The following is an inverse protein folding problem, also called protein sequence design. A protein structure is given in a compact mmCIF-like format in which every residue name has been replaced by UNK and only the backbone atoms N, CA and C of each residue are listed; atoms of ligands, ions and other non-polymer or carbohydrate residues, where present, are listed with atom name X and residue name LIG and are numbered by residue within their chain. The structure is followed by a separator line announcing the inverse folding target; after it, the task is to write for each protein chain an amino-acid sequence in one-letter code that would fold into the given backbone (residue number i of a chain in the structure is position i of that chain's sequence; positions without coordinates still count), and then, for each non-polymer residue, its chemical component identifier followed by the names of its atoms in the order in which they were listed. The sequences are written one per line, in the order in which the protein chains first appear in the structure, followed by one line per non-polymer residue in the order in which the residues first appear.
data_IF_851988171659
#
_entry.id   IF_851988171659
#
_cell.length_a   1.000
_cell.length_b   1.000
_cell.length_c   1.000
_cell.angle_alpha   90.00
_cell.angle_beta   90.00
_cell.angle_gamma   90.00
#
_symmetry.space_group_name_H-M   'P 1'
#
loop_
_entity.id
_entity.type
_entity.pdbx_description
1 polymer ?
#
# COMPACT_ATOMS: atom_id res chain seq x y z
N UNK A 1 4.88 5.19 -30.46
CA UNK A 1 5.87 4.40 -29.92
C UNK A 1 6.00 3.00 -30.16
N UNK A 2 4.71 2.34 -29.84
CA UNK A 2 4.68 0.86 -30.28
C UNK A 2 5.64 -0.14 -31.66
N UNK A 3 5.62 1.07 -32.58
CA UNK A 3 5.83 0.53 -34.00
C UNK A 3 7.69 0.25 -34.05
N UNK A 4 8.60 0.85 -33.03
CA UNK A 4 9.78 0.69 -33.07
C UNK A 4 10.50 -0.45 -31.79
N UNK A 5 9.27 -1.43 -31.09
CA UNK A 5 9.59 -2.52 -30.07
C UNK A 5 10.29 -3.74 -30.81
N UNK A 6 11.41 -3.78 -30.62
CA UNK A 6 12.34 -5.28 -31.15
C UNK A 6 11.97 -6.21 -30.62
N UNK A 7 11.04 -7.03 -31.53
CA UNK A 7 10.62 -8.33 -30.93
C UNK A 7 11.66 -9.25 -29.57
N UNK A 8 11.15 -9.21 -28.15
CA UNK A 8 12.29 -10.31 -27.76
C UNK A 8 12.11 -11.62 -28.23
N UNK A 9 13.55 -11.86 -28.57
CA UNK A 9 14.15 -13.28 -28.62
C UNK A 9 14.00 -14.26 -27.48
N UNK A 10 13.99 -15.67 -27.62
CA UNK A 10 14.13 -16.56 -26.72
C UNK A 10 15.08 -16.41 -25.98
N UNK A 11 16.19 -16.20 -26.83
CA UNK A 11 17.77 -16.03 -26.02
C UNK A 11 18.35 -15.12 -25.42
N UNK A 12 17.19 -13.84 -25.17
CA UNK A 12 16.79 -12.45 -24.64
C UNK A 12 16.50 -12.95 -23.53
N UNK A 13 15.05 -13.52 -23.28
CA UNK A 13 14.42 -14.39 -21.73
C UNK A 13 15.47 -14.95 -21.26
N UNK A 14 15.93 -16.14 -21.91
CA UNK A 14 17.22 -17.22 -21.18
C UNK A 14 17.97 -16.21 -20.86
N UNK A 15 18.74 -15.34 -21.12
CA UNK A 15 19.86 -14.65 -20.79
C UNK A 15 19.56 -13.43 -19.35
N UNK A 16 18.02 -13.00 -19.54
CA UNK A 16 17.57 -12.09 -18.76
C UNK A 16 17.10 -13.08 -16.92
N UNK A 17 16.48 -14.57 -17.46
CA UNK A 17 16.55 -15.13 -16.62
C UNK A 17 17.55 -16.02 -15.50
N UNK A 18 18.70 -15.97 -16.27
CA UNK A 18 20.06 -16.25 -15.36
C UNK A 18 20.57 -15.24 -14.99
N UNK A 19 20.51 -13.88 -15.89
CA UNK A 19 21.02 -12.50 -14.63
C UNK A 19 20.25 -12.82 -13.44
N UNK A 20 18.78 -12.57 -13.46
CA UNK A 20 17.45 -12.16 -12.57
C UNK A 20 17.82 -13.58 -11.62
N UNK A 21 18.45 -14.82 -11.98
CA UNK A 21 18.52 -15.58 -11.05
C UNK A 21 19.32 -15.37 -10.27
N UNK A 22 20.85 -15.75 -10.29
CA UNK A 22 21.56 -15.04 -10.30
C UNK A 22 21.66 -13.51 -9.39
N UNK A 23 20.71 -12.57 -9.57
CA UNK A 23 20.89 -11.34 -8.59
C UNK A 23 19.73 -11.63 -7.28
N UNK A 24 19.02 -12.66 -7.84
CA UNK A 24 17.84 -12.85 -6.32
C UNK A 24 18.66 -14.23 -5.36
N UNK A 25 19.75 -14.95 -5.87
CA UNK A 25 20.11 -15.57 -4.97
C UNK A 25 21.17 -14.47 -3.90
N UNK A 26 21.48 -13.87 -4.66
CA UNK A 26 22.49 -12.83 -3.74
C UNK A 26 21.98 -12.20 -2.80
N UNK A 27 20.83 -11.69 -3.38
CA UNK A 27 20.08 -10.92 -2.99
C UNK A 27 19.19 -11.32 -1.49
N UNK A 28 19.18 -12.70 -1.58
CA UNK A 28 18.61 -14.00 -0.91
C UNK A 28 19.99 -14.31 0.43
N UNK A 29 21.12 -14.38 -0.14
CA UNK A 29 22.10 -14.64 0.63
C UNK A 29 22.31 -13.32 1.72
N UNK A 30 22.05 -12.13 1.11
CA UNK A 30 22.30 -11.02 1.88
C UNK A 30 21.11 -10.92 2.88
N UNK A 31 19.53 -11.36 2.61
CA UNK A 31 19.21 -11.37 3.63
C UNK A 31 19.37 -12.20 4.85
N UNK A 32 19.43 -13.65 4.37
CA UNK A 32 20.40 -14.45 5.08
C UNK A 32 21.56 -14.25 6.03
N UNK A 33 22.41 -13.30 5.55
CA UNK A 33 23.56 -13.01 6.58
C UNK A 33 23.22 -11.66 7.71
N UNK A 34 22.23 -10.69 6.96
CA UNK A 34 21.47 -9.32 7.78
C UNK A 34 20.96 -10.55 9.10
N UNK A 35 19.88 -11.49 8.74
CA UNK A 35 18.85 -12.40 9.87
C UNK A 35 19.92 -12.71 11.19
N UNK A 36 21.01 -13.01 10.41
CA UNK A 36 22.35 -14.11 11.44
C UNK A 36 22.68 -13.08 12.72
N UNK A 37 23.09 -11.77 11.89
CA UNK A 37 23.64 -10.74 13.02
C UNK A 37 22.24 -10.10 13.61
N UNK A 38 22.01 -10.41 14.75
CA UNK A 38 20.90 -10.21 15.66
C UNK A 38 21.51 -9.00 16.28
N UNK A 39 20.50 -7.75 15.73
CA UNK A 39 20.42 -6.55 16.02
C UNK A 39 20.35 -5.21 14.97
N UNK A 40 19.03 -5.82 14.24
CA UNK A 40 18.46 -4.93 12.99
C UNK A 40 17.82 -3.83 13.01
N UNK A 41 18.82 -2.62 14.09
CA UNK A 41 18.52 -1.34 13.69
C UNK A 41 17.95 -1.01 11.97
N UNK A 42 16.45 -0.87 12.18
CA UNK A 42 15.79 -0.31 11.07
C UNK A 42 16.76 1.05 10.70
N UNK A 43 17.02 1.30 9.58
CA UNK A 43 17.74 2.75 8.96
C UNK A 43 17.35 3.00 7.93
N UNK A 44 16.52 4.50 7.92
CA UNK A 44 16.16 5.18 6.78
C UNK A 44 17.37 4.79 5.73
N UNK A 45 16.73 4.30 4.25
CA UNK A 45 17.25 4.30 3.19
C UNK A 45 17.11 5.30 2.56
N UNK A 46 18.46 5.74 1.23
CA UNK A 46 18.29 6.87 0.85
C UNK A 46 17.52 7.68 -0.01
N UNK A 47 16.56 7.66 -0.64
CA UNK A 47 15.41 8.34 -0.64
C UNK A 47 14.80 8.92 0.73
N UNK A 48 14.84 7.97 1.53
CA UNK A 48 14.02 8.68 2.99
C UNK A 48 15.09 9.22 3.70
N UNK A 49 16.50 9.55 3.52
CA UNK A 49 17.46 10.61 3.97
C UNK A 49 17.18 11.87 3.56
N UNK A 50 16.78 12.05 1.73
CA UNK A 50 16.42 13.01 1.07
C UNK A 50 15.24 13.88 1.99
N UNK A 51 14.20 12.68 1.80
CA UNK A 51 13.16 13.40 2.09
C UNK A 51 12.71 14.09 3.37
N UNK A 52 13.97 13.25 4.50
CA UNK A 52 14.11 13.69 6.06
C UNK A 52 14.45 14.95 6.02
N UNK A 53 15.95 15.38 5.34
CA UNK A 53 16.41 16.62 5.35
C UNK A 53 15.39 17.42 4.66
N UNK A 54 14.67 17.47 3.23
CA UNK A 54 13.66 18.27 2.83
C UNK A 54 12.80 18.75 3.71
N UNK A 55 11.93 17.75 4.80
CA UNK A 55 11.30 17.98 5.83
C UNK A 55 11.79 18.77 7.27
N UNK A 56 13.13 18.73 7.39
CA UNK A 56 13.96 19.59 8.26
C UNK A 56 14.32 21.01 7.86
N UNK A 57 14.42 20.71 6.23
CA UNK A 57 14.50 22.41 5.76
C UNK A 57 13.58 23.58 5.80
N UNK A 58 12.30 22.20 5.52
CA UNK A 58 11.06 23.40 5.80
C UNK A 58 10.98 23.76 6.92
N UNK A 59 11.13 23.22 8.09
CA UNK A 59 10.87 23.50 9.56
C UNK A 59 11.44 24.88 9.79
N UNK A 60 12.92 24.97 9.49
CA UNK A 60 13.57 25.92 9.69
C UNK A 60 13.70 26.89 9.02
N UNK A 61 12.69 26.49 7.72
CA UNK A 61 12.22 27.91 7.26
C UNK A 61 10.40 28.67 7.92
N UNK A 62 10.90 27.91 9.15
CA UNK A 62 9.20 28.35 9.90
C UNK A 62 8.14 27.53 8.99
N UNK A 63 7.94 26.70 8.40
CA UNK A 63 6.80 25.97 7.75
C UNK A 63 5.96 25.08 8.72
N UNK A 64 5.00 24.85 8.88
CA UNK A 64 4.20 24.31 10.29
C UNK A 64 3.90 22.69 9.30
N UNK A 65 3.91 23.02 8.51
CA UNK A 65 2.97 21.82 7.29
C UNK A 65 3.85 21.54 5.99
N UNK A 66 4.03 19.84 6.01
CA UNK A 66 4.41 19.54 4.67
C UNK A 66 3.80 18.24 3.78
N UNK A 67 4.15 18.25 2.50
CA UNK A 67 3.57 16.97 1.78
C UNK A 67 4.36 16.10 1.15
N UNK A 68 4.44 15.13 1.62
CA UNK A 68 5.51 13.96 1.37
C UNK A 68 4.64 13.57 0.30
N UNK A 69 4.88 13.73 -1.11
CA UNK A 69 4.21 13.07 -2.47
C UNK A 69 5.38 11.43 -2.63
N UNK A 70 4.95 10.46 -2.53
CA UNK A 70 5.53 8.84 -2.40
C UNK A 70 4.50 7.86 -2.94
N UNK A 71 4.52 6.81 -4.08
CA UNK A 71 4.66 6.01 -4.47
C UNK A 71 4.62 4.85 -3.22
N UNK A 72 3.03 4.00 -3.51
CA UNK A 72 3.16 3.00 -2.79
C UNK A 72 3.73 1.86 -2.59
N UNK A 73 4.09 1.25 -1.36
CA UNK A 73 5.47 0.38 -1.16
C UNK A 73 6.94 1.05 -1.13
N UNK A 74 6.78 2.58 -1.51
CA UNK A 74 8.48 2.91 -0.63
C UNK A 74 8.90 3.33 1.07
N UNK A 75 7.72 2.82 1.66
CA UNK A 75 8.21 2.83 2.67
C UNK A 75 7.91 4.47 3.75
N UNK A 76 6.46 5.06 2.65
CA UNK A 76 6.06 6.09 3.70
C UNK A 76 5.84 6.49 5.09
N UNK A 77 5.53 4.83 5.63
CA UNK A 77 5.28 5.03 7.61
C UNK A 77 6.40 4.74 7.81
N UNK A 78 7.52 4.45 7.24
CA UNK A 78 9.02 4.31 7.87
C UNK A 78 9.15 5.46 7.96
N UNK A 79 9.64 6.55 7.04
CA UNK A 79 9.57 7.45 6.71
C UNK A 79 9.16 8.72 7.46
N UNK A 80 7.65 8.39 7.55
CA UNK A 80 7.03 9.70 9.15
C UNK A 80 7.44 8.88 10.62
N UNK A 81 7.51 7.55 10.79
CA UNK A 81 8.55 7.44 12.02
C UNK A 81 9.67 7.73 12.23
N UNK A 82 10.53 7.54 11.45
CA UNK A 82 11.77 8.77 11.34
C UNK A 82 11.60 9.65 11.97
N UNK A 83 11.05 10.52 10.81
CA UNK A 83 11.00 12.03 11.31
C UNK A 83 10.19 12.19 12.43
N UNK A 84 9.21 11.84 12.68
CA UNK A 84 8.62 12.13 14.00
C UNK A 84 10.01 11.70 14.87
N UNK A 85 10.73 10.54 14.96
CA UNK A 85 11.99 10.23 15.94
C UNK A 85 13.35 11.46 16.13
N UNK A 86 12.88 12.32 14.73
CA UNK A 86 13.75 13.40 14.32
C UNK A 86 13.29 14.43 15.27
N UNK A 87 12.41 14.86 14.65
CA UNK A 87 10.83 15.98 15.91
C UNK A 87 10.89 16.12 17.37
N UNK A 88 10.94 14.38 17.97
CA UNK A 88 10.52 14.12 19.24
C UNK A 88 9.65 14.86 19.98
N UNK A 89 8.69 14.61 18.70
CA UNK A 89 7.08 15.11 19.70
C UNK A 89 6.49 14.64 21.03
N UNK A 90 5.94 15.37 21.96
CA UNK A 90 5.94 15.01 23.34
C UNK A 90 4.30 13.83 23.03
N UNK A 91 3.63 14.06 21.88
CA UNK A 91 2.30 13.87 21.60
C UNK A 91 2.15 13.88 20.04
N UNK A 92 2.08 12.47 19.33
CA UNK A 92 1.55 12.59 18.11
C UNK A 92 0.20 11.69 17.74
N UNK A 93 -0.10 12.39 16.78
CA UNK A 93 -1.95 11.91 15.91
C UNK A 93 -1.61 11.49 14.35
N UNK A 94 -1.56 10.14 14.80
CA UNK A 94 -1.49 9.58 13.08
C UNK A 94 -3.06 9.50 12.54
N UNK A 95 -3.18 10.31 11.66
CA UNK A 95 -4.64 9.67 10.74
C UNK A 95 -4.31 9.02 9.55
N UNK A 96 -5.71 7.84 9.62
CA UNK A 96 -5.81 7.53 8.03
C UNK A 96 -6.66 7.32 7.97
N UNK A 97 -7.27 6.37 6.85
CA UNK A 97 -8.76 5.87 6.13
C UNK A 97 -9.07 4.70 7.04
N UNK A 98 -8.20 3.69 7.13
CA UNK A 98 -9.15 2.46 7.41
C UNK A 98 -7.95 1.99 9.01
N UNK A 99 -8.81 1.35 9.52
CA UNK A 99 -8.78 0.78 11.02
C UNK A 99 -7.46 -0.33 10.90
N UNK A 100 -7.46 -0.97 10.22
CA UNK A 100 -6.09 -1.75 9.72
C UNK A 100 -4.88 -0.84 9.40
N UNK A 101 -5.24 -0.13 8.73
CA UNK A 101 -3.72 0.29 8.39
C UNK A 101 -3.25 1.21 9.56
N UNK A 102 -4.03 2.30 10.02
CA UNK A 102 -3.53 2.54 11.66
C UNK A 102 -2.89 1.62 12.45
N UNK A 103 -3.42 0.32 12.49
CA UNK A 103 -3.03 -0.90 13.33
C UNK A 103 -1.58 -1.17 12.33
N UNK A 104 -1.29 -1.41 11.68
CA UNK A 104 -0.15 -1.74 10.83
C UNK A 104 0.65 -0.53 11.13
N UNK A 105 0.38 0.50 10.71
CA UNK A 105 1.40 2.47 11.00
C UNK A 105 2.16 1.83 12.73
N UNK A 106 0.89 1.89 13.36
CA UNK A 106 1.10 1.43 14.92
C UNK A 106 2.20 0.86 15.00
N UNK A 107 2.31 -0.80 14.34
CA UNK A 107 3.42 -1.69 14.30
C UNK A 107 4.75 -1.12 14.44
N UNK A 108 4.79 -0.14 12.93
CA UNK A 108 5.84 0.25 12.37
C UNK A 108 6.41 1.51 13.42
N UNK A 109 5.60 2.51 14.25
CA UNK A 109 6.46 2.99 15.28
C UNK A 109 6.58 2.88 16.02
N UNK A 110 5.84 1.15 17.00
CA UNK A 110 6.73 0.46 18.17
C UNK A 110 7.83 -0.06 17.67
N UNK A 111 7.94 -0.80 16.43
CA UNK A 111 9.45 -0.56 16.08
C UNK A 111 10.46 0.11 16.06
N UNK A 112 10.17 1.10 15.87
CA UNK A 112 11.17 2.03 15.42
C UNK A 112 11.58 3.36 16.70
N UNK A 113 10.31 3.05 17.69
CA UNK A 113 11.02 3.97 19.06
C UNK A 113 10.79 3.01 20.32
N UNK A 114 10.49 1.16 20.25
CA UNK A 114 10.47 0.80 21.11
C UNK A 114 9.34 0.96 22.04
N UNK A 115 10.38 1.18 23.42
CA UNK A 115 9.77 1.49 24.97
C UNK A 115 9.78 2.75 25.00
N UNK A 116 10.02 3.78 24.19
CA UNK A 116 10.42 5.27 24.54
C UNK A 116 9.20 5.97 24.34
N UNK A 117 7.79 5.33 23.80
CA UNK A 117 6.10 5.68 23.96
C UNK A 117 5.54 4.89 24.13
N UNK A 118 4.65 5.25 24.35
CA UNK A 118 3.28 4.60 24.48
C UNK A 118 2.29 4.96 23.52
N UNK A 119 1.87 3.77 22.67
CA UNK A 119 1.27 3.75 21.83
C UNK A 119 -0.62 3.49 21.85
N UNK A 120 -1.45 4.05 21.40
CA UNK A 120 -3.15 3.78 21.21
C UNK A 120 -3.57 3.93 19.85
N UNK A 121 -4.79 2.90 20.30
CA UNK A 121 -5.37 3.38 18.68
C UNK A 121 -6.67 4.37 19.43
N UNK A 122 -7.14 4.91 18.59
CA UNK A 122 -8.50 5.61 18.30
C UNK A 122 -9.31 5.60 17.39
N UNK A 123 -10.38 4.58 17.52
CA UNK A 123 -11.32 4.05 16.00
C UNK A 123 -12.07 2.96 16.69
N UNK A 124 -13.15 2.65 15.83
CA UNK A 124 -13.91 1.48 16.36
C UNK A 124 -14.69 1.36 17.90
N UNK A 125 -14.22 0.75 18.44
CA UNK A 125 -14.27 0.39 19.93
C UNK A 125 -13.22 0.76 20.94
N UNK A 126 -12.15 0.43 20.30
CA UNK A 126 -10.65 1.31 20.95
C UNK A 126 -10.75 2.68 20.95
N UNK A 127 -10.46 3.31 22.51
CA UNK A 127 -10.99 4.60 22.61
C UNK A 127 -9.36 5.00 23.91
N UNK A 128 -8.47 4.84 23.39
CA UNK A 128 -7.07 4.78 24.07
C UNK A 128 -6.54 6.58 24.08
N UNK A 129 -7.19 7.20 25.08
CA UNK A 129 -7.08 8.57 25.22
C UNK A 129 -5.76 9.28 25.66
N UNK A 130 -5.11 8.69 26.89
CA UNK A 130 -3.55 8.55 27.29
C UNK A 130 -2.59 7.79 26.92
N UNK A 131 -2.13 8.20 25.00
CA UNK A 131 -1.04 7.53 24.98
C UNK A 131 -0.45 8.68 24.34
N UNK A 132 1.28 8.66 24.37
CA UNK A 132 1.99 9.59 23.61
C UNK A 132 1.46 9.66 22.09
N UNK A 133 1.63 8.88 21.37
CA UNK A 133 1.30 8.31 19.78
C UNK A 133 -0.07 7.96 19.84
N UNK A 134 -0.63 8.61 19.19
CA UNK A 134 -2.62 7.71 18.89
C UNK A 134 -2.67 7.81 17.39
N UNK A 135 -2.91 6.68 17.15
CA UNK A 135 -3.54 6.19 15.70
C UNK A 135 -5.05 5.98 15.30
N UNK A 136 -5.28 6.80 14.49
CA UNK A 136 -6.68 7.08 14.14
C UNK A 136 -7.82 7.06 12.75
N UNK A 137 -8.49 6.27 12.95
CA UNK A 137 -8.93 7.09 11.06
C UNK A 137 -9.57 8.18 11.48
N UNK A 138 -9.89 8.44 10.05
CA UNK A 138 -10.24 10.19 10.05
C UNK A 138 -11.93 10.28 10.12
N UNK A 139 -12.78 8.99 9.57
CA UNK A 139 -13.72 9.18 10.10
C UNK A 139 -14.41 8.66 11.81
N UNK A 140 -13.16 8.81 12.20
CA UNK A 140 -13.34 8.62 13.39
C UNK A 140 -13.04 10.23 14.42
N UNK A 141 -12.02 10.41 14.09
CA UNK A 141 -11.63 11.53 14.94
C UNK A 141 -12.32 12.84 14.26
N UNK A 142 -12.87 13.22 13.29
CA UNK A 142 -12.85 13.92 12.70
C UNK A 142 -14.59 14.62 13.11
N UNK A 143 -15.36 13.26 13.79
CA UNK A 143 -16.61 13.52 14.48
C UNK A 143 -16.72 14.88 15.67
N UNK A 144 -17.75 15.46 15.50
CA UNK A 144 -17.28 16.56 16.98
C UNK A 144 -16.93 15.99 18.29
N UNK A 145 -18.08 14.87 18.72
CA UNK A 145 -17.44 14.21 20.18
C UNK A 145 -16.73 13.40 20.03
N UNK A 146 -15.73 12.98 18.94
CA UNK A 146 -14.50 12.79 19.14
C UNK A 146 -13.25 13.41 19.15
N UNK A 147 -13.43 14.66 18.24
CA UNK A 147 -12.07 15.75 18.14
C UNK A 147 -12.12 16.22 19.48
N UNK A 148 -13.21 16.82 20.38
CA UNK A 148 -13.47 17.81 21.56
C UNK A 148 -12.85 16.84 22.80
N UNK A 149 -12.63 15.61 22.52
CA UNK A 149 -12.23 14.06 23.29
C UNK A 149 -10.74 15.02 23.71
N UNK A 150 -10.43 15.50 22.75
CA UNK A 150 -8.51 16.21 22.77
C UNK A 150 -9.09 17.72 22.90
N UNK A 151 -7.54 17.93 23.50
CA UNK A 151 -7.43 19.68 23.51
C UNK A 151 -7.22 20.18 22.17
N UNK A 152 -6.82 21.79 21.50
CA UNK A 152 -6.41 22.11 20.43
C UNK A 152 -5.14 21.39 20.58
N UNK A 153 -3.74 21.63 21.31
CA UNK A 153 -2.49 21.41 21.44
C UNK A 153 -2.34 20.39 22.27
N UNK A 154 -2.90 19.59 22.06
CA UNK A 154 -2.82 18.00 22.56
C UNK A 154 -1.72 17.38 21.76
N UNK A 155 -1.86 17.52 20.41
CA UNK A 155 -0.81 17.05 19.65
C UNK A 155 0.81 18.22 19.35
N UNK A 156 1.76 17.85 19.38
CA UNK A 156 2.68 18.62 18.79
C UNK A 156 2.72 18.27 17.02
N UNK A 157 2.32 16.79 16.91
CA UNK A 157 2.78 16.30 15.56
C UNK A 157 1.48 15.70 15.27
N UNK A 158 1.01 16.17 14.06
CA UNK A 158 0.37 15.07 13.07
C UNK A 158 0.67 14.74 12.08
N UNK A 159 0.32 13.16 11.34
CA UNK A 159 0.58 12.63 10.60
C UNK A 159 -0.41 12.54 9.88
N UNK A 160 -0.97 12.31 8.19
CA UNK A 160 -1.85 12.14 7.40
C UNK A 160 -1.63 11.55 6.40
N UNK A 161 -2.04 10.33 6.42
CA UNK A 161 -1.49 9.09 5.28
C UNK A 161 -2.71 9.29 4.70
N UNK A 162 -2.55 8.70 3.27
CA UNK A 162 -3.81 8.52 2.35
C UNK A 162 -4.19 10.16 2.08
N UNK A 163 -4.03 11.07 2.05
CA UNK A 163 -4.73 12.17 2.11
C UNK A 163 -5.60 12.83 1.27
N UNK A 164 -5.89 11.95 -0.38
CA UNK A 164 -6.35 12.02 -1.23
C UNK A 164 -7.83 11.31 -1.31
N UNK A 165 -7.65 10.29 -0.10
CA UNK A 165 -9.22 9.33 -0.30
C UNK A 165 -9.91 9.76 0.77
N UNK A 166 -10.00 11.00 1.93
CA UNK A 166 -11.03 11.48 2.77
C UNK A 166 -11.80 12.61 2.01
N UNK A 167 -13.11 12.62 2.10
CA UNK A 167 -14.01 13.71 1.99
C UNK A 167 -13.06 15.12 2.50
N UNK A 168 -12.80 16.06 1.67
CA UNK A 168 -12.08 17.33 1.53
C UNK A 168 -12.48 18.15 3.38
N UNK A 169 -13.38 18.09 3.59
CA UNK A 169 -14.23 18.42 4.70
C UNK A 169 -13.58 17.56 6.05
N UNK A 170 -13.49 16.61 6.29
CA UNK A 170 -13.00 15.85 7.06
C UNK A 170 -11.34 15.92 7.58
N UNK A 171 -10.70 16.36 6.72
CA UNK A 171 -9.20 16.71 7.24
C UNK A 171 -9.46 17.97 7.18
N UNK A 172 -9.57 18.94 6.35
CA UNK A 172 -9.73 20.89 6.76
C UNK A 172 -10.21 20.73 8.26
N UNK A 173 -11.38 19.69 8.61
CA UNK A 173 -11.50 19.87 9.96
C UNK A 173 -10.52 19.75 11.17
N UNK A 174 -9.77 18.36 10.88
CA UNK A 174 -8.75 17.84 11.44
C UNK A 174 -8.04 19.24 11.76
N UNK A 175 -7.04 19.68 10.70
CA UNK A 175 -6.38 20.43 10.24
C UNK A 175 -6.91 22.08 10.98
N UNK A 176 -7.81 22.80 10.85
CA UNK A 176 -8.38 23.78 11.33
C UNK A 176 -8.62 23.40 13.32
N UNK A 177 -9.09 22.39 13.57
CA UNK A 177 -8.89 22.01 14.82
C UNK A 177 -7.84 22.14 16.00
N UNK A 178 -6.77 21.37 15.11
CA UNK A 178 -5.86 21.49 16.28
C UNK A 178 -4.64 22.15 15.46
N UNK A 179 -3.62 22.58 16.68
CA UNK A 179 -3.25 23.84 17.15
C UNK A 179 -1.58 22.97 16.74
N UNK A 180 -1.65 22.22 16.34
CA UNK A 180 0.28 21.60 16.11
C UNK A 180 1.58 22.38 15.59
N UNK A 181 2.37 22.12 16.10
CA UNK A 181 3.57 22.54 15.87
C UNK A 181 4.07 21.96 14.31
N UNK A 182 4.14 20.84 13.82
CA UNK A 182 3.90 20.53 12.78
C UNK A 182 3.30 19.68 11.85
N UNK A 183 2.43 19.88 10.66
CA UNK A 183 1.69 18.03 10.30
C UNK A 183 2.45 18.27 8.85
N UNK A 184 2.79 16.29 9.31
CA UNK A 184 3.04 15.88 7.60
C UNK A 184 2.04 15.54 6.60
N UNK A 185 1.57 15.43 5.73
CA UNK A 185 0.47 14.84 4.57
C UNK A 185 1.42 13.66 3.74
N UNK A 186 1.14 12.38 3.66
CA UNK A 186 1.07 11.99 2.48
C UNK A 186 0.57 11.15 1.42
N UNK A 187 0.88 10.90 0.86
CA UNK A 187 0.24 10.65 -0.05
C UNK A 187 1.10 10.09 -1.27
N UNK A 188 -0.08 9.08 -2.34
CA UNK A 188 0.88 8.54 -3.24
C UNK A 188 0.53 9.29 -4.57
N UNK A 189 -0.97 9.85 -4.95
CA UNK A 189 -1.95 10.73 -5.53
C UNK A 189 -1.96 11.55 -5.13
N UNK A 190 -1.45 12.98 -5.33
CA UNK A 190 -1.95 14.07 -5.05
C UNK A 190 -3.40 14.66 -5.69
N UNK A 191 -3.63 13.98 -6.71
CA UNK A 191 -4.21 14.27 -7.86
C UNK A 191 -5.62 13.90 -7.84
N UNK A 192 -6.71 14.72 -7.69
CA UNK A 192 -7.94 14.14 -7.30
C UNK A 192 -9.09 14.84 -8.30
N UNK A 193 -9.92 14.15 -8.63
CA UNK A 193 -10.62 14.07 -9.38
C UNK A 193 -12.32 15.04 -9.35
N UNK A 194 -12.33 15.53 -7.68
CA UNK A 194 -12.94 15.83 -6.70
C UNK A 194 -13.27 17.28 -6.89
N UNK A 195 -12.14 18.02 -7.33
CA UNK A 195 -12.53 19.74 -6.82
C UNK A 195 -11.21 19.94 -5.44
N UNK A 196 -11.20 19.13 -5.09
CA UNK A 196 -9.77 19.05 -4.05
C UNK A 196 -8.51 19.17 -4.02
N UNK A 197 -7.99 19.93 -3.92
CA UNK A 197 -6.47 20.51 -3.87
C UNK A 197 -5.71 20.26 -3.08
N UNK A 198 -5.22 19.49 -2.38
CA UNK A 198 -4.10 18.07 -1.41
C UNK A 198 -3.02 19.45 -1.35
N UNK A 199 -2.64 19.89 -2.35
CA UNK A 199 -1.46 21.06 -2.39
C UNK A 199 -1.59 21.89 -1.53
N UNK A 200 -3.45 22.38 -1.51
CA UNK A 200 -3.49 24.15 -1.16
C UNK A 200 -3.68 23.57 0.69
N UNK A 201 -4.22 22.29 0.90
CA UNK A 201 -3.95 21.64 2.53
C UNK A 201 -3.07 22.10 3.35
N UNK A 202 -1.59 21.91 2.34
CA UNK A 202 -0.25 22.12 2.95
C UNK A 202 0.42 22.90 2.18
N UNK A 203 -0.36 24.49 2.25
CA UNK A 203 0.36 25.31 1.90
C UNK A 203 1.10 25.38 0.72
N UNK A 204 1.09 24.46 0.18
CA UNK A 204 2.42 24.36 -1.33
C UNK A 204 3.36 23.33 -0.56
N UNK A 205 3.92 23.13 0.54
CA UNK A 205 5.22 22.85 0.92
C UNK A 205 5.34 20.97 0.49
N UNK A 206 5.60 20.98 -0.92
CA UNK A 206 5.92 19.67 -0.92
C UNK A 206 7.56 19.23 -0.53
N UNK A 207 7.38 18.65 0.64
CA UNK A 207 8.90 17.80 1.05
C UNK A 207 9.94 17.19 0.00
N UNK A 208 9.21 16.12 -0.61
CA UNK A 208 9.54 15.14 -1.69
C UNK A 208 8.36 14.93 -2.53
N UNK A 209 9.00 14.44 -3.51
CA UNK A 209 8.37 13.49 -4.74
C UNK A 209 8.89 12.76 -5.31
N UNK A 210 8.72 11.29 -5.35
CA UNK A 210 8.87 10.38 -5.83
C UNK A 210 7.21 9.44 -6.50
N UNK A 211 7.30 9.58 -7.64
CA UNK A 211 6.31 8.67 -8.57
C UNK A 211 7.10 7.34 -8.48
N UNK A 212 5.89 6.26 -9.10
CA UNK A 212 5.95 5.20 -9.36
C UNK A 212 7.08 4.56 -10.13
N UNK A 213 7.16 5.51 -11.98
CA UNK A 213 8.32 5.21 -12.67
C UNK A 213 9.93 5.55 -11.84
N UNK A 214 9.92 6.52 -10.97
CA UNK A 214 11.02 6.91 -10.54
C UNK A 214 11.63 5.92 -9.74
N UNK A 215 10.46 5.72 -8.48
CA UNK A 215 10.99 4.79 -7.56
C UNK A 215 11.25 3.27 -8.14
N UNK A 216 10.65 2.89 -9.18
CA UNK A 216 11.32 1.82 -10.26
C UNK A 216 12.63 1.63 -10.76
N UNK A 217 13.19 3.10 -11.17
CA UNK A 217 14.09 3.45 -11.97
C UNK A 217 15.37 3.29 -10.81
N UNK A 218 15.36 3.56 -9.34
CA UNK A 218 15.65 3.87 -8.05
C UNK A 218 15.76 2.43 -7.50
N UNK A 219 15.26 1.88 -8.24
CA UNK A 219 15.38 0.10 -7.46
C UNK A 219 14.48 0.16 -5.95
N UNK A 220 13.99 0.95 -5.61
CA UNK A 220 12.95 1.24 -4.42
C UNK A 220 11.94 0.01 -4.32
N UNK A 221 11.40 0.37 -5.70
CA UNK A 221 10.33 -0.82 -6.09
C UNK A 221 10.56 -1.72 -6.67
N UNK A 222 10.18 -3.02 -6.82
CA UNK A 222 10.31 -4.32 -7.57
C UNK A 222 9.62 -4.13 -9.30
N UNK A 223 10.56 -4.15 -10.21
CA UNK A 223 9.65 -3.96 -11.21
C UNK A 223 8.65 -5.27 -11.72
N UNK A 224 7.86 -4.50 -12.78
CA UNK A 224 6.85 -5.48 -13.03
C UNK A 224 6.42 -5.36 -14.34
N UNK A 225 5.97 -6.70 -14.84
CA UNK A 225 5.55 -6.85 -16.81
C UNK A 225 3.86 -5.91 -16.45
N UNK A 226 3.80 -4.98 -17.23
CA UNK A 226 2.26 -5.09 -17.46
C UNK A 226 1.70 -5.15 -19.03
N UNK A 227 0.48 -6.11 -18.87
CA UNK A 227 0.08 -6.80 -20.15
C UNK A 227 -1.40 -6.22 -20.43
N UNK A 228 -1.63 -5.32 -21.47
CA UNK A 228 -3.01 -5.33 -21.52
C UNK A 228 -3.46 -6.60 -22.63
N UNK A 229 -4.63 -7.26 -22.18
CA UNK A 229 -5.13 -8.22 -23.13
C UNK A 229 -6.42 -7.43 -23.14
N UNK A 230 -6.55 -7.89 -24.12
CA UNK A 230 -8.30 -7.66 -24.95
C UNK A 230 -8.88 -8.95 -24.51
N UNK A 231 -10.16 -8.97 -23.70
CA UNK A 231 -10.86 -9.74 -23.94
C UNK A 231 -11.48 -10.43 -25.02
N UNK A 232 -11.98 -11.26 -24.51
CA UNK A 232 -12.96 -12.04 -25.67
C UNK A 232 -13.93 -11.15 -26.42
N UNK A 233 -14.65 -11.21 -27.58
CA UNK A 233 -15.74 -10.79 -27.87
C UNK A 233 -16.76 -12.15 -28.08
N UNK A 234 -18.13 -12.31 -27.30
CA UNK A 234 -19.02 -13.00 -27.70
C UNK A 234 -20.05 -12.59 -28.26
N UNK A 235 -20.79 -13.21 -29.36
CA UNK A 235 -21.70 -12.83 -30.28
C UNK A 235 -21.52 -11.02 -30.96
N UNK A 236 -20.23 -10.68 -30.94
CA UNK A 236 -19.74 -9.74 -31.56
C UNK A 236 -19.99 -8.12 -30.54
N UNK A 237 -19.89 -8.59 -29.68
CA UNK A 237 -20.04 -7.54 -28.07
C UNK A 237 -18.68 -8.12 -27.42
N UNK A 238 -18.07 -6.76 -27.36
CA UNK A 238 -16.68 -7.06 -26.42
C UNK A 238 -16.91 -7.63 -24.67
N UNK A 239 -16.66 -7.78 -24.41
CA UNK A 239 -16.63 -8.47 -22.73
C UNK A 239 -16.09 -7.10 -21.68
N UNK A 240 -17.04 -6.54 -21.35
CA UNK A 240 -16.69 -5.57 -20.24
C UNK A 240 -17.31 -5.47 -19.20
N UNK A 241 -16.46 -4.74 -18.19
CA UNK A 241 -17.22 -4.41 -16.41
C UNK A 241 -19.07 -4.50 -16.44
N UNK A 242 -19.33 -4.38 -17.36
CA UNK A 242 -21.00 -3.98 -17.35
C UNK A 242 -22.00 -5.23 -18.09
N UNK A 243 -20.34 -6.35 -18.31
CA UNK A 243 -21.59 -7.65 -19.45
C UNK A 243 -21.55 -8.42 -18.01
N UNK A 244 -23.10 -9.27 -18.57
CA UNK A 244 -23.84 -10.26 -17.65
C UNK A 244 -22.93 -11.22 -17.10
N UNK A 245 -23.45 -11.56 -15.89
CA UNK A 245 -22.74 -12.66 -15.07
C UNK A 245 -22.34 -13.58 -15.57
N UNK A 246 -23.28 -14.34 -16.72
CA UNK A 246 -23.25 -15.20 -17.38
C UNK A 246 -22.19 -15.33 -18.51
N UNK A 247 -22.14 -14.28 -18.98
CA UNK A 247 -20.93 -13.92 -19.71
C UNK A 247 -19.39 -13.58 -18.90
N UNK A 248 -19.18 -12.79 -18.20
CA UNK A 248 -18.18 -13.36 -17.17
C UNK A 248 -17.67 -14.64 -16.87
N UNK A 249 -18.36 -15.46 -16.48
CA UNK A 249 -18.17 -16.95 -16.18
C UNK A 249 -17.97 -17.81 -17.17
N UNK A 250 -18.07 -17.15 -18.52
CA UNK A 250 -18.38 -17.91 -19.35
C UNK A 250 -17.05 -18.73 -20.48
N UNK A 251 -16.95 -20.59 -20.10
CA UNK A 251 -16.16 -21.22 -20.21
C UNK A 251 -14.69 -20.66 -21.07
N UNK A 252 -15.37 -19.83 -22.11
CA UNK A 252 -14.33 -19.58 -23.44
C UNK A 252 -13.51 -18.57 -22.81
N UNK A 253 -14.41 -17.80 -22.12
CA UNK A 253 -13.67 -16.54 -21.43
C UNK A 253 -12.10 -17.61 -20.75
N UNK A 254 -12.94 -18.44 -19.59
CA UNK A 254 -11.99 -18.59 -18.36
C UNK A 254 -10.82 -19.25 -19.41
N UNK A 255 -11.15 -20.34 -19.46
CA UNK A 255 -9.80 -20.75 -20.93
C UNK A 255 -8.95 -19.57 -21.60
N UNK A 256 -9.29 -18.67 -22.12
CA UNK A 256 -8.80 -17.57 -22.42
C UNK A 256 -7.88 -17.07 -21.12
N UNK A 257 -8.48 -16.26 -20.20
CA UNK A 257 -7.53 -16.09 -18.94
C UNK A 257 -6.28 -17.21 -18.67
N UNK A 258 -6.79 -18.50 -18.76
CA UNK A 258 -5.52 -19.53 -18.08
C UNK A 258 -4.58 -19.44 -19.62
N UNK A 259 -4.98 -19.39 -20.65
CA UNK A 259 -4.19 -20.02 -21.36
C UNK A 259 -3.11 -17.95 -21.40
N UNK A 260 -3.69 -17.20 -20.71
CA UNK A 260 -2.88 -15.70 -20.71
C UNK A 260 -1.94 -15.86 -19.85
N UNK A 261 -2.35 -16.79 -18.42
CA UNK A 261 -1.66 -17.01 -17.68
C UNK A 261 -0.30 -17.76 -18.11
N UNK A 262 -0.66 -18.66 -18.64
CA UNK A 262 0.28 -19.68 -19.30
C UNK A 262 1.31 -19.16 -19.70
N UNK A 263 0.99 -18.06 -20.86
CA UNK A 263 1.66 -18.04 -22.00
C UNK A 263 2.31 -16.57 -21.15
N UNK A 264 1.99 -16.05 -20.11
CA UNK A 264 3.10 -14.37 -19.84
C UNK A 264 3.62 -15.31 -17.88
N UNK A 265 3.27 -16.27 -17.33
CA UNK A 265 4.18 -17.15 -16.70
C UNK A 265 3.98 -16.63 -15.64
N UNK A 266 4.86 -16.51 -14.55
CA UNK A 266 5.21 -16.46 -13.39
C UNK A 266 6.85 -16.16 -12.84
N UNK A 267 6.70 -16.02 -11.96
CA UNK A 267 8.55 -15.60 -11.28
C UNK A 267 8.36 -16.42 -11.13
N UNK A 268 9.57 -17.80 -11.02
CA UNK A 268 10.16 -19.03 -10.26
C UNK A 268 9.38 -20.31 -10.64
N UNK A 269 8.09 -19.77 -11.53
CA UNK A 269 7.17 -21.48 -11.69
C UNK A 269 6.16 -20.86 -10.29
N UNK A 270 6.36 -20.70 -9.34
CA UNK A 270 5.88 -20.54 -8.31
C UNK A 270 4.57 -19.51 -8.48
N UNK A 271 2.62 -19.91 -8.51
CA UNK A 271 1.56 -18.76 -8.73
C UNK A 271 1.68 -18.13 -7.51
N UNK A 272 1.51 -17.13 -7.35
CA UNK A 272 0.98 -16.34 -6.48
C UNK A 272 0.02 -15.20 -7.36
N UNK A 273 -1.33 -14.91 -6.91
CA UNK A 273 -2.04 -13.86 -7.86
C UNK A 273 -3.26 -13.58 -6.88
N UNK A 274 -3.29 -11.99 -7.14
CA UNK A 274 -4.85 -11.63 -7.00
C UNK A 274 -5.45 -11.09 -8.17
N UNK A 275 -6.80 -11.51 -7.93
CA UNK A 275 -7.50 -11.28 -9.00
C UNK A 275 -8.50 -10.30 -8.85
N UNK A 276 -8.98 -9.14 -9.47
CA UNK A 276 -10.10 -8.42 -8.88
C UNK A 276 -10.75 -8.17 -9.82
N UNK A 277 -12.10 -8.95 -9.38
CA UNK A 277 -13.75 -9.20 -10.19
C UNK A 277 -14.51 -7.84 -9.80
N UNK A 278 -14.91 -7.83 -10.84
CA UNK A 278 -16.09 -6.65 -11.14
C UNK A 278 -17.21 -6.89 -9.76
N UNK A 279 -17.42 -7.94 -9.53
CA UNK A 279 -19.03 -8.18 -8.80
C UNK A 279 -18.53 -9.23 -7.97
N UNK A 280 -19.85 -9.95 -6.46
CA UNK A 280 -18.93 -10.68 -5.55
C UNK A 280 -19.41 -12.38 -6.17
N UNK A 281 -20.42 -12.35 -7.57
CA UNK A 281 -20.85 -13.42 -8.08
C UNK A 281 -19.60 -14.09 -8.60
N UNK A 282 -18.72 -13.12 -9.76
CA UNK A 282 -17.88 -13.28 -10.37
C UNK A 282 -16.61 -13.89 -9.58
N UNK A 283 -16.44 -13.18 -8.30
CA UNK A 283 -15.45 -13.61 -7.55
C UNK A 283 -15.89 -15.20 -7.09
N UNK A 284 -16.71 -15.12 -6.62
CA UNK A 284 -17.06 -16.67 -6.38
C UNK A 284 -16.97 -17.38 -7.52
N UNK A 285 -17.36 -17.73 -8.55
CA UNK A 285 -17.13 -18.66 -9.52
C UNK A 285 -16.18 -18.60 -10.12
N UNK A 286 -15.30 -17.29 -10.58
CA UNK A 286 -14.15 -17.43 -11.25
C UNK A 286 -13.07 -18.54 -10.10
N UNK A 287 -13.37 -18.54 -9.06
CA UNK A 287 -12.50 -19.17 -7.71
C UNK A 287 -12.69 -20.85 -7.95
N UNK A 288 -14.53 -21.43 -7.69
CA UNK A 288 -14.33 -22.18 -8.33
C UNK A 288 -13.71 -22.97 -9.64
N UNK A 289 -13.99 -22.25 -10.59
CA UNK A 289 -13.81 -22.58 -11.80
C UNK A 289 -11.84 -22.93 -11.68
N UNK A 290 -11.36 -21.73 -11.30
CA UNK A 290 -9.72 -22.39 -11.14
C UNK A 290 -9.42 -23.23 -9.98
N UNK A 291 -10.45 -23.36 -8.72
CA UNK A 291 -9.95 -24.81 -8.59
C UNK A 291 -10.35 -26.15 -9.15
N UNK A 292 -11.05 -26.36 -10.08
CA UNK A 292 -11.95 -27.29 -10.96
C UNK A 292 -10.07 -27.23 -12.44
N UNK A 293 -9.44 -26.46 -12.35
CA UNK A 293 -8.61 -26.24 -12.97
C UNK A 293 -7.49 -26.55 -12.46
N UNK A 294 -7.15 -27.36 -11.19
CA UNK A 294 -5.78 -27.49 -10.34
C UNK A 294 -5.72 -26.55 -9.98
N UNK A 295 -5.88 -25.21 -9.84
CA UNK A 295 -4.94 -24.36 -8.70
C UNK A 295 -5.46 -24.11 -7.84
N UNK A 296 -5.12 -23.71 -6.39
CA UNK A 296 -5.83 -23.71 -5.34
C UNK A 296 -6.13 -22.28 -4.86
N UNK A 297 -7.50 -22.06 -4.79
CA UNK A 297 -7.80 -20.63 -4.64
C UNK A 297 -8.80 -20.29 -3.83
N UNK A 298 -9.05 -19.23 -3.41
CA UNK A 298 -10.37 -18.61 -2.94
C UNK A 298 -11.13 -17.66 -2.85
N UNK A 299 -12.48 -16.81 -2.64
CA UNK A 299 -12.77 -15.66 -3.24
C UNK A 299 -12.79 -15.03 -1.47
N UNK A 300 -12.41 -13.56 -1.21
CA UNK A 300 -12.78 -13.00 -0.22
C UNK A 300 -13.54 -11.74 -0.33
N UNK A 301 -14.62 -11.70 -0.14
CA UNK A 301 -15.86 -10.52 -0.03
C UNK A 301 -15.84 -9.51 1.11
N UNK A 302 -16.79 -8.46 0.87
CA UNK A 302 -16.94 -7.54 2.31
C UNK A 302 -16.86 -8.55 3.34
N UNK A 303 -17.98 -9.74 3.33
CA UNK A 303 -18.37 -10.38 4.33
C UNK A 303 -17.41 -11.11 5.41
N UNK A 304 -16.30 -11.60 4.96
CA UNK A 304 -14.80 -12.32 5.72
C UNK A 304 -14.36 -11.41 6.40
N UNK A 305 -14.18 -11.79 7.43
CA UNK A 305 -13.21 -11.26 9.00
C UNK A 305 -11.75 -11.13 8.65
N UNK A 306 -11.36 -9.98 9.50
CA UNK A 306 -10.19 -10.13 9.32
C UNK A 306 -9.17 -11.20 9.47
N UNK A 307 -9.62 -12.10 10.36
CA UNK A 307 -8.80 -12.78 10.87
C UNK A 307 -8.97 -14.28 9.53
N UNK A 308 -10.33 -14.11 8.78
CA UNK A 308 -10.10 -14.94 7.08
C UNK A 308 -8.84 -14.51 6.37
N UNK A 309 -8.90 -13.07 5.89
CA UNK A 309 -7.92 -12.20 4.76
C UNK A 309 -6.80 -12.91 5.51
N UNK A 310 -6.38 -11.98 6.60
CA UNK A 310 -5.08 -12.66 7.09
C UNK A 310 -4.52 -14.22 6.58
N UNK A 311 -5.35 -15.12 7.15
CA UNK A 311 -5.10 -16.85 6.89
C UNK A 311 -5.14 -16.72 5.48
N UNK A 312 -5.78 -15.92 4.31
CA UNK A 312 -5.47 -16.51 3.05
C UNK A 312 -4.35 -15.71 3.01
N UNK A 313 -3.90 -14.51 3.15
CA UNK A 313 -2.44 -13.55 2.84
C UNK A 313 -1.63 -14.62 3.55
N UNK A 314 -1.59 -15.12 4.63
CA UNK A 314 -0.29 -15.92 4.97
C UNK A 314 -0.29 -17.50 4.09
N UNK A 315 -1.07 -17.64 3.75
CA UNK A 315 -1.13 -18.88 2.85
C UNK A 315 -0.66 -18.34 1.61
N UNK A 316 -0.90 -17.57 0.46
CA UNK A 316 -1.05 -16.72 -0.37
C UNK A 316 0.53 -17.14 -0.37
N UNK A 317 1.31 -16.37 0.78
CA UNK A 317 2.76 -15.71 0.65
C UNK A 317 3.27 -17.33 0.78
N UNK A 318 2.83 -18.26 1.66
CA UNK A 318 3.67 -19.68 2.32
C UNK A 318 4.48 -20.14 1.19
N UNK A 319 5.65 -20.84 1.55
CA UNK A 319 5.93 -21.87 0.76
C UNK A 319 5.81 -23.18 0.94
N UNK A 320 5.35 -23.55 1.90
CA UNK A 320 4.84 -24.85 2.01
C UNK A 320 3.85 -25.40 0.53
N UNK A 321 3.47 -26.40 0.05
CA UNK A 321 3.02 -26.59 -1.29
C UNK A 321 1.79 -26.87 -0.70
N UNK A 322 1.54 -27.44 0.75
CA UNK A 322 0.15 -28.43 1.24
C UNK A 322 -0.89 -27.32 1.44
N UNK A 323 -0.62 -26.30 2.03
CA UNK A 323 -1.18 -25.33 2.41
C UNK A 323 -1.51 -23.87 1.57
N UNK A 324 -0.31 -23.37 0.59
CA UNK A 324 -0.26 -22.48 -0.18
C UNK A 324 -1.50 -22.33 -1.07
N UNK A 325 -1.61 -21.14 -1.01
CA UNK A 325 -2.84 -20.89 -2.46
C UNK A 325 -2.13 -20.07 -3.45
N UNK A 326 -2.56 -20.42 -4.75
CA UNK A 326 -2.16 -20.00 -5.85
C UNK A 326 -3.01 -18.54 -6.10
N UNK A 327 -4.26 -18.29 -5.92
CA UNK A 327 -5.00 -17.09 -6.19
C UNK A 327 -5.67 -17.04 -4.98
N UNK A 328 -5.79 -15.27 -4.79
CA UNK A 328 -7.01 -15.23 -4.27
C UNK A 328 -7.73 -13.67 -4.54
N UNK A 329 -9.09 -14.43 -5.10
CA UNK A 329 -10.29 -13.78 -5.66
C UNK A 329 -11.02 -12.60 -5.18
N UNK A 330 -11.29 -10.87 -5.27
CA UNK A 330 -11.55 -10.45 -4.27
C UNK A 330 -12.30 -9.03 -5.11
#
# INVERSE_FOLDING_TARGET
EFVRSTPVTLAFIDSYQEIYAKQKELTRQLRLVSKSIGNDCIEPNAMQIDALKNINKLRDEGKTKALLISATGTGKTYLSAFDAKNFKPNRLLFVVHRANIAKAAMKTYQTIFGSEKSFGMYSGDSKELNKDFIFSTVQTISRDNHITQFNKKDFDYIVIDETHRAGANSYRKILEYFEAKFILGMTATPERTDGLDVFELFDHNIAYEIRLQKALEMKILSPFHYYGITDLSIDGDLIDELSDFKTLINQERIKHILRKIALYGCDNGVVRGLVFCSNIDECKALSIEFNAHGFKSISLTGTNSEKERNEAIERLESFDLENKLDYIFT
#
